data_IF_602529417327
#
_entry.id   IF_602529417327
#
_cell.length_a   1.000
_cell.length_b   1.000
_cell.length_c   1.000
_cell.angle_alpha   90.00
_cell.angle_beta   90.00
_cell.angle_gamma   90.00
#
_symmetry.space_group_name_H-M   'P 1'
#
loop_
_entity.id
_entity.type
_entity.pdbx_description
1 polymer ?
#
# COMPACT_ATOMS: atom_id res chain seq x y z
N UNK A 1 -35.96 13.54 12.91
CA UNK A 1 -34.41 12.46 13.17
C UNK A 1 -34.64 11.14 13.37
N UNK A 2 -33.58 10.69 12.99
CA UNK A 2 -33.37 9.66 12.22
C UNK A 2 -32.24 8.24 13.28
N UNK A 3 -33.16 7.44 13.87
CA UNK A 3 -32.13 6.47 14.37
C UNK A 3 -31.24 5.70 13.70
N UNK A 4 -29.73 4.51 13.99
CA UNK A 4 -28.93 4.80 12.86
C UNK A 4 -29.70 3.53 12.52
N UNK A 5 -30.59 2.63 12.96
CA UNK A 5 -31.12 1.86 12.68
C UNK A 5 -32.19 2.24 11.09
N UNK A 6 -32.91 3.27 11.27
CA UNK A 6 -33.45 3.86 9.95
C UNK A 6 -32.75 4.11 9.02
N UNK A 7 -31.70 5.02 8.90
CA UNK A 7 -30.69 5.54 8.22
C UNK A 7 -30.10 4.11 7.85
N UNK A 8 -29.84 3.12 8.09
CA UNK A 8 -29.05 1.90 7.74
C UNK A 8 -30.25 1.34 6.83
N UNK A 9 -31.66 1.09 7.01
CA UNK A 9 -32.52 0.27 5.70
C UNK A 9 -32.79 1.18 5.12
N UNK A 10 -32.75 2.17 5.49
CA UNK A 10 -33.23 3.28 4.41
C UNK A 10 -32.04 3.00 3.18
N UNK A 11 -30.54 3.31 3.31
CA UNK A 11 -29.26 3.02 2.31
C UNK A 11 -29.49 1.63 1.95
N UNK A 12 -29.64 0.40 2.78
CA UNK A 12 -30.07 -0.62 2.16
C UNK A 12 -30.83 -0.65 1.08
N UNK A 13 -31.66 0.21 0.80
CA UNK A 13 -32.91 0.51 -0.88
C UNK A 13 -31.92 0.62 -1.62
N UNK A 14 -30.76 1.27 -1.72
CA UNK A 14 -30.00 2.07 -2.65
C UNK A 14 -28.53 1.42 -2.87
N UNK A 15 -28.21 -0.04 -2.36
CA UNK A 15 -27.57 -0.69 -1.71
C UNK A 15 -26.91 -1.07 -3.94
N UNK A 16 -25.50 -0.94 -4.23
CA UNK A 16 -25.16 -1.39 -5.34
C UNK A 16 -23.84 -2.24 -5.20
N UNK A 17 -22.96 -2.45 -6.29
CA UNK A 17 -21.99 -2.50 -5.96
C UNK A 17 -20.68 -1.88 -5.39
N UNK A 18 -20.75 -0.36 -5.13
CA UNK A 18 -20.02 0.45 -4.39
C UNK A 18 -20.29 0.55 -2.94
N UNK A 19 -21.43 0.96 -2.75
CA UNK A 19 -22.30 1.07 -1.21
C UNK A 19 -23.11 -0.13 -0.97
N UNK A 20 -22.17 -1.20 -0.56
CA UNK A 20 -22.46 -2.70 0.18
C UNK A 20 -22.97 -2.40 1.14
N UNK A 21 -23.69 -3.77 2.04
CA UNK A 21 -23.82 -3.87 3.54
C UNK A 21 -22.93 -3.18 4.19
N UNK A 22 -21.46 -3.90 4.03
CA UNK A 22 -20.54 -3.20 4.73
C UNK A 22 -19.75 -1.99 4.68
N UNK A 23 -19.79 -1.26 4.03
CA UNK A 23 -19.88 -0.16 3.92
C UNK A 23 -20.48 1.13 4.15
N UNK A 24 -21.74 0.38 4.15
CA UNK A 24 -23.21 1.19 5.18
C UNK A 24 -22.44 0.99 6.32
N UNK A 25 -22.17 -0.12 6.97
CA UNK A 25 -21.89 0.11 8.14
C UNK A 25 -20.29 0.83 8.87
N UNK A 26 -19.54 0.78 7.72
CA UNK A 26 -18.64 1.74 8.05
C UNK A 26 -19.01 3.30 7.66
N UNK A 27 -19.87 3.82 6.76
CA UNK A 27 -20.13 5.16 7.04
C UNK A 27 -20.69 5.16 8.70
N UNK A 28 -21.92 4.39 9.14
CA UNK A 28 -22.86 4.48 10.46
C UNK A 28 -21.45 4.47 11.60
N UNK A 29 -20.40 3.49 11.35
CA UNK A 29 -19.54 3.60 12.57
C UNK A 29 -18.32 4.67 12.74
N UNK A 30 -18.09 5.40 11.36
CA UNK A 30 -17.48 6.75 11.19
C UNK A 30 -17.97 7.77 11.84
N UNK A 31 -18.84 8.23 11.33
CA UNK A 31 -20.11 9.16 11.20
C UNK A 31 -20.71 9.53 12.42
N UNK A 32 -21.28 8.06 12.86
CA UNK A 32 -21.77 8.19 14.16
C UNK A 32 -21.21 8.35 15.25
N UNK A 33 -19.36 8.00 14.88
CA UNK A 33 -18.71 8.21 16.34
C UNK A 33 -18.51 6.26 17.32
N UNK A 34 -18.83 5.51 16.34
CA UNK A 34 -18.92 4.32 17.15
C UNK A 34 -17.38 3.33 16.65
N UNK A 35 -16.56 3.00 17.51
CA UNK A 35 -15.64 2.39 17.35
C UNK A 35 -15.39 0.70 16.47
N UNK A 36 -17.00 0.23 16.83
CA UNK A 36 -16.72 -0.90 15.90
C UNK A 36 -18.15 -1.43 15.36
N UNK A 37 -18.32 -2.55 14.83
CA UNK A 37 -19.75 -2.80 14.18
C UNK A 37 -20.46 -3.28 15.39
N UNK A 38 -19.69 -3.98 16.38
CA UNK A 38 -20.65 -4.34 17.79
C UNK A 38 -21.37 -3.36 18.60
N UNK A 39 -20.32 -2.19 18.57
CA UNK A 39 -20.83 -1.08 19.39
C UNK A 39 -22.23 -0.35 18.56
N UNK A 40 -21.93 -0.42 17.31
CA UNK A 40 -23.23 0.38 16.56
C UNK A 40 -24.41 -0.50 16.69
N UNK A 41 -24.46 -2.04 17.11
CA UNK A 41 -25.36 -2.78 16.95
C UNK A 41 -25.69 -2.47 18.41
N UNK A 42 -25.17 -2.61 19.53
CA UNK A 42 -25.71 -2.28 20.86
C UNK A 42 -26.58 -0.77 20.60
N UNK A 43 -25.90 0.35 19.93
CA UNK A 43 -26.79 1.45 19.56
C UNK A 43 -27.49 1.38 18.77
N UNK A 44 -28.12 1.10 17.87
CA UNK A 44 -28.48 0.33 16.85
C UNK A 44 -30.26 1.68 16.80
N UNK A 45 -30.62 1.75 17.41
CA UNK A 45 -31.49 2.57 17.79
C UNK A 45 -31.44 4.14 18.61
N UNK A 46 -30.47 4.51 18.62
CA UNK A 46 -29.83 5.61 18.97
C UNK A 46 -30.08 6.68 17.68
N UNK A 47 -30.49 7.99 17.98
CA UNK A 47 -30.62 9.16 17.06
C UNK A 47 -28.96 9.30 16.56
N UNK A 48 -28.70 9.46 15.36
CA UNK A 48 -27.81 9.92 14.50
C UNK A 48 -27.79 11.20 14.33
N UNK A 49 -26.89 11.97 14.72
CA UNK A 49 -26.62 13.57 14.79
C UNK A 49 -26.24 13.84 13.22
N UNK A 50 -25.47 12.81 12.76
CA UNK A 50 -24.67 13.09 11.41
C UNK A 50 -25.70 12.44 9.99
N UNK A 51 -26.57 12.11 10.32
CA UNK A 51 -27.60 11.75 9.33
C UNK A 51 -27.47 12.51 7.80
N UNK A 52 -26.69 13.70 7.79
CA UNK A 52 -26.80 14.38 6.69
C UNK A 52 -25.63 14.28 6.22
N UNK A 53 -24.87 14.26 6.94
CA UNK A 53 -23.28 13.54 6.16
C UNK A 53 -23.40 12.17 5.73
N UNK A 54 -23.61 11.37 6.47
CA UNK A 54 -23.67 10.04 6.08
C UNK A 54 -24.48 10.01 5.00
N UNK A 55 -25.48 10.81 4.52
CA UNK A 55 -26.16 10.48 3.26
C UNK A 55 -25.66 11.19 2.39
N UNK A 56 -24.68 12.63 2.11
CA UNK A 56 -23.78 12.86 1.28
C UNK A 56 -22.53 11.97 1.03
N UNK A 57 -21.61 11.72 2.25
CA UNK A 57 -21.01 10.54 1.76
C UNK A 57 -21.62 8.99 0.57
N UNK A 58 -22.76 8.87 1.34
CA UNK A 58 -23.05 7.86 0.76
C UNK A 58 -23.63 8.06 -0.95
N UNK A 59 -23.79 9.28 -1.13
CA UNK A 59 -24.06 9.42 -2.62
C UNK A 59 -22.85 9.75 -3.42
N UNK A 60 -22.24 10.34 -2.53
CA UNK A 60 -20.52 9.84 -3.72
C UNK A 60 -20.13 8.64 -3.49
N UNK A 61 -20.20 7.70 -2.51
CA UNK A 61 -19.94 6.80 -2.82
C UNK A 61 -21.05 5.63 -4.56
N UNK A 62 -21.99 5.73 -3.68
CA UNK A 62 -23.29 5.79 -5.35
C UNK A 62 -22.45 6.20 -6.45
N UNK A 63 -22.34 7.21 -6.52
CA UNK A 63 -21.95 7.66 -8.22
C UNK A 63 -20.43 7.02 -8.30
N UNK A 64 -19.97 6.26 -7.73
CA UNK A 64 -18.72 5.50 -7.75
C UNK A 64 -17.13 5.83 -7.25
N UNK A 65 -16.83 6.57 -6.71
CA UNK A 65 -16.03 7.03 -5.34
C UNK A 65 -15.53 5.91 -4.73
N UNK A 66 -14.38 5.92 -4.23
CA UNK A 66 -13.72 4.74 -3.80
C UNK A 66 -14.33 5.33 -2.27
N UNK A 67 -14.72 3.98 -1.63
CA UNK A 67 -15.68 4.45 -0.37
C UNK A 67 -14.04 4.86 0.52
N UNK A 68 -12.96 4.29 0.19
CA UNK A 68 -11.55 4.38 0.69
C UNK A 68 -11.43 6.34 0.98
N UNK A 69 -11.54 6.94 0.18
CA UNK A 69 -10.93 8.31 -0.31
C UNK A 69 -12.20 9.07 -0.11
N UNK A 70 -13.40 8.39 -0.07
CA UNK A 70 -15.18 9.13 0.84
C UNK A 70 -14.56 9.29 2.34
N UNK A 71 -14.15 8.14 2.87
CA UNK A 71 -13.84 7.89 4.37
C UNK A 71 -12.53 8.63 4.63
N UNK A 72 -11.47 8.67 3.88
CA UNK A 72 -10.37 9.25 4.03
C UNK A 72 -9.71 8.46 5.06
N UNK A 73 -9.40 6.73 4.40
CA UNK A 73 -9.13 6.00 5.15
C UNK A 73 -9.20 4.52 4.51
N UNK A 74 -7.97 3.35 4.96
CA UNK A 74 -8.07 2.29 4.49
C UNK A 74 -7.56 1.64 5.36
N UNK A 75 -7.58 0.44 5.42
CA UNK A 75 -7.13 -0.80 6.34
C UNK A 75 -5.83 -1.60 5.86
N UNK A 76 -5.02 -1.64 6.68
CA UNK A 76 -3.39 -2.54 6.21
C UNK A 76 -2.99 -3.06 7.42
N UNK A 77 -3.33 -4.40 7.45
CA UNK A 77 -3.02 -5.35 8.29
C UNK A 77 -3.50 -5.32 9.48
N UNK A 78 -3.48 -4.84 10.83
CA UNK A 78 -4.27 -4.41 11.69
C UNK A 78 -4.39 -2.85 12.10
N UNK A 79 -4.05 -2.11 11.14
CA UNK A 79 -4.21 -0.46 10.75
C UNK A 79 -4.99 0.17 9.91
N UNK A 80 -4.95 1.56 10.28
CA UNK A 80 -5.86 2.43 9.59
C UNK A 80 -4.95 3.51 9.10
N UNK A 81 -5.19 3.31 7.97
CA UNK A 81 -4.23 4.61 7.04
C UNK A 81 -5.01 5.90 6.68
N UNK A 82 -4.61 7.30 6.96
CA UNK A 82 -5.08 8.29 5.70
C UNK A 82 -5.22 7.94 4.24
N UNK A 83 -5.90 8.21 3.18
CA UNK A 83 -5.94 7.87 2.09
C UNK A 83 -6.80 8.65 1.10
N UNK A 84 -6.46 9.45 0.14
CA UNK A 84 -7.05 10.43 -0.94
C UNK A 84 -6.94 9.43 -2.28
N UNK A 85 -7.30 10.69 -3.15
CA UNK A 85 -6.79 10.72 -4.34
C UNK A 85 -5.23 10.32 -5.51
N UNK A 86 -4.53 11.37 -3.99
CA UNK A 86 -3.23 11.46 -4.37
C UNK A 86 -2.77 9.88 -4.31
N UNK A 87 -2.94 8.92 -3.48
CA UNK A 87 -2.02 7.86 -3.46
C UNK A 87 -3.19 6.69 -3.42
N UNK A 88 -2.71 5.36 -4.47
CA UNK A 88 -2.98 3.97 -4.70
C UNK A 88 -3.77 3.72 -2.88
N UNK A 89 -5.12 3.24 -3.04
CA UNK A 89 -5.69 2.86 -2.34
C UNK A 89 -4.64 1.40 -2.02
N UNK A 90 -4.33 1.02 -0.33
CA UNK A 90 -3.85 0.27 -0.24
C UNK A 90 -4.36 -1.52 -0.77
N UNK A 91 -3.55 -2.63 -0.94
CA UNK A 91 -3.92 -4.04 -1.55
C UNK A 91 -3.69 -4.73 -0.58
N UNK A 92 -5.13 -5.88 -0.24
CA UNK A 92 -4.55 -6.42 0.41
C UNK A 92 -3.25 -8.14 0.29
N UNK A 93 -2.98 -8.00 -0.84
CA UNK A 93 -1.92 -8.81 -1.24
C UNK A 93 -0.40 -7.84 -1.13
N UNK A 94 -0.37 -6.69 -1.14
CA UNK A 94 0.85 -5.97 -0.42
C UNK A 94 1.52 -6.09 1.05
N UNK A 95 0.31 -6.57 2.01
CA UNK A 95 0.70 -7.14 3.16
C UNK A 95 1.27 -8.32 3.40
N UNK A 96 0.99 -9.06 2.34
CA UNK A 96 1.41 -10.84 2.36
C UNK A 96 3.22 -10.30 2.21
N UNK A 97 3.56 -8.94 0.79
CA UNK A 97 5.04 -8.94 1.19
C UNK A 97 5.73 -8.43 1.85
N UNK A 98 5.02 -7.89 3.26
CA UNK A 98 5.39 -7.81 4.91
C UNK A 98 6.04 -8.61 5.66
N UNK A 99 4.84 -9.40 5.43
CA UNK A 99 4.96 -11.01 5.83
C UNK A 99 5.97 -11.86 5.32
N UNK A 100 6.43 -11.64 4.10
CA UNK A 100 7.48 -12.32 2.86
C UNK A 100 8.81 -11.98 3.68
N UNK A 101 8.95 -10.81 3.46
CA UNK A 101 10.37 -9.84 3.55
C UNK A 101 10.36 -10.43 5.34
N UNK A 102 9.57 -10.15 6.14
CA UNK A 102 10.03 -9.90 7.89
C UNK A 102 10.57 -11.21 8.06
N UNK A 103 9.92 -12.61 7.38
CA UNK A 103 9.84 -13.92 7.60
C UNK A 103 11.53 -14.40 7.34
N UNK A 104 11.74 -13.75 5.57
CA UNK A 104 12.79 -14.25 5.37
C UNK A 104 13.84 -13.60 5.80
N UNK A 105 13.93 -12.31 6.61
CA UNK A 105 14.83 -11.62 7.67
C UNK A 105 14.88 -12.63 9.04
N UNK A 106 14.18 -12.76 9.05
CA UNK A 106 14.26 -13.80 10.24
C UNK A 106 15.34 -15.60 9.82
N UNK A 107 14.44 -16.26 8.77
CA UNK A 107 15.51 -17.15 8.04
C UNK A 107 17.06 -17.01 8.05
N UNK A 108 17.21 -15.42 7.73
CA UNK A 108 18.96 -15.72 7.66
C UNK A 108 19.33 -14.93 8.95
N UNK A 109 20.32 -16.24 9.53
CA UNK A 109 20.87 -15.84 10.62
C UNK A 109 21.43 -14.71 10.80
N UNK A 110 21.49 -13.89 12.22
CA UNK A 110 22.35 -12.74 12.10
C UNK A 110 22.57 -11.91 11.42
N UNK A 111 21.02 -11.50 10.39
CA UNK A 111 20.93 -10.41 9.75
C UNK A 111 19.79 -9.25 10.23
N UNK A 112 20.65 -8.01 11.07
CA UNK A 112 19.63 -7.20 11.57
C UNK A 112 20.02 -5.89 10.83
N UNK A 113 18.87 -5.48 9.69
CA UNK A 113 18.97 -4.84 9.13
C UNK A 113 18.71 -3.43 9.81
N UNK A 114 19.61 -2.45 9.47
CA UNK A 114 19.81 -0.95 10.02
C UNK A 114 19.24 0.04 9.14
N UNK A 115 19.33 0.06 7.71
CA UNK A 115 18.46 0.46 6.49
C UNK A 115 17.89 0.58 5.95
N UNK A 116 16.85 0.59 5.83
CA UNK A 116 15.82 -0.04 5.19
C UNK A 116 15.21 1.26 4.15
N UNK A 117 14.90 0.84 2.62
CA UNK A 117 14.41 1.68 1.51
C UNK A 117 12.80 1.10 1.37
N UNK A 118 11.21 2.21 0.88
CA UNK A 118 10.70 1.83 0.61
C UNK A 118 10.62 2.89 -0.75
N UNK A 119 10.90 2.60 -1.95
CA UNK A 119 10.60 2.80 -2.89
C UNK A 119 9.34 2.97 -3.82
N UNK A 120 8.87 4.03 -4.04
CA UNK A 120 7.42 4.66 -4.75
C UNK A 120 6.32 4.34 -3.44
N UNK A 121 6.92 4.84 -2.45
CA UNK A 121 5.80 4.73 -1.36
C UNK A 121 4.53 4.94 -1.20
N UNK A 122 4.47 5.66 -1.90
CA UNK A 122 2.63 5.83 -1.78
C UNK A 122 2.05 7.09 -0.77
N UNK A 123 0.98 5.82 -0.52
CA UNK A 123 0.78 6.28 1.15
C UNK A 123 1.45 6.46 2.32
N UNK A 124 2.96 5.69 2.03
CA UNK A 124 3.84 5.35 3.18
C UNK A 124 3.70 4.30 4.27
N UNK A 125 2.86 3.24 3.32
CA UNK A 125 2.30 2.13 4.62
C UNK A 125 3.19 1.03 4.34
N UNK A 126 4.39 0.74 3.31
CA UNK A 126 5.05 -0.11 3.38
C UNK A 126 6.22 0.20 4.41
N UNK A 127 6.89 1.50 4.24
CA UNK A 127 8.00 2.23 5.24
C UNK A 127 7.74 2.13 6.56
N UNK A 128 6.15 2.52 6.22
CA UNK A 128 5.48 2.34 8.19
C UNK A 128 5.31 1.06 8.51
N UNK A 129 5.34 0.04 7.97
CA UNK A 129 5.01 -1.28 8.55
C UNK A 129 6.37 -1.87 8.73
N UNK A 130 7.23 -1.43 7.75
CA UNK A 130 8.83 -1.96 7.77
C UNK A 130 9.76 -1.04 9.24
N UNK A 131 9.09 0.09 9.57
CA UNK A 131 9.45 0.78 10.81
C UNK A 131 9.24 -0.20 11.98
N UNK A 132 7.92 -0.59 11.78
CA UNK A 132 7.04 -1.45 13.11
C UNK A 132 7.63 -2.42 13.56
N UNK A 133 8.14 -3.11 12.39
CA UNK A 133 8.68 -4.44 12.31
C UNK A 133 10.24 -4.09 12.91
N UNK A 134 11.06 -3.55 12.39
CA UNK A 134 12.19 -3.45 12.34
C UNK A 134 12.82 -1.54 13.33
N UNK A 135 12.05 -1.72 14.63
CA UNK A 135 12.01 -0.41 15.43
C UNK A 135 13.13 0.34 15.44
N UNK A 136 14.56 -0.42 15.23
CA UNK A 136 16.07 0.30 15.44
C UNK A 136 16.68 1.15 13.97
N UNK A 137 15.88 0.21 13.14
CA UNK A 137 16.55 1.01 11.47
C UNK A 137 15.96 2.15 11.10
N UNK A 138 16.88 2.87 10.42
CA UNK A 138 16.64 3.73 10.04
C UNK A 138 15.58 3.50 8.32
N UNK A 139 14.73 3.95 8.66
CA UNK A 139 13.75 3.67 7.43
C UNK A 139 13.83 5.11 6.98
N UNK A 140 14.08 5.05 4.92
CA UNK A 140 13.77 6.19 3.92
C UNK A 140 13.11 5.46 3.06
N UNK A 141 11.67 6.58 2.61
CA UNK A 141 10.90 6.33 1.71
C UNK A 141 10.92 7.55 0.58
N UNK A 142 10.64 6.98 -0.70
CA UNK A 142 10.57 7.81 -1.96
C UNK A 142 9.21 7.92 -2.39
N UNK A 143 9.34 9.11 -3.21
CA UNK A 143 8.27 9.17 -4.16
C UNK A 143 8.41 10.04 -5.10
N UNK A 144 7.85 10.10 -5.71
CA UNK A 144 8.41 11.36 -7.47
C UNK A 144 6.88 12.30 -7.15
N UNK A 145 6.01 11.57 -6.59
CA UNK A 145 4.55 12.62 -6.56
C UNK A 145 4.93 13.49 -4.88
N UNK A 146 5.06 14.91 -4.56
CA UNK A 146 5.14 14.92 -3.54
C UNK A 146 3.88 15.13 -2.92
N UNK A 147 2.52 15.42 -3.69
CA UNK A 147 1.36 14.70 -2.97
C UNK A 147 1.08 13.64 -1.80
N UNK A 148 1.66 12.53 -2.37
CA UNK A 148 1.85 11.53 -2.47
C UNK A 148 2.75 11.43 -1.01
N UNK A 149 4.28 12.16 -1.20
CA UNK A 149 4.70 12.39 0.17
C UNK A 149 3.81 12.98 1.10
N UNK A 150 3.05 14.11 0.93
CA UNK A 150 2.31 14.12 1.97
C UNK A 150 1.67 13.45 2.96
N UNK A 151 1.14 12.63 1.46
CA UNK A 151 0.18 11.41 2.68
C UNK A 151 0.73 10.66 3.50
N UNK A 152 2.17 10.23 2.86
CA UNK A 152 2.91 9.20 3.87
C UNK A 152 3.52 9.93 4.61
N UNK A 153 3.61 11.39 4.52
CA UNK A 153 4.48 12.10 6.35
C UNK A 153 3.35 11.76 7.05
N UNK A 154 1.75 12.36 6.74
CA UNK A 154 0.31 12.49 7.71
C UNK A 154 0.48 11.31 8.61
N UNK A 155 0.43 10.08 7.77
CA UNK A 155 0.29 8.80 8.23
C UNK A 155 1.94 8.20 9.22
N UNK A 156 3.04 9.05 9.03
CA UNK A 156 4.02 8.73 9.58
C UNK A 156 3.77 9.39 10.90
N UNK A 157 3.56 10.24 11.10
CA UNK A 157 3.17 10.92 11.84
C UNK A 157 1.97 10.71 12.93
N UNK A 158 0.67 10.41 12.31
CA UNK A 158 -0.76 9.86 12.97
C UNK A 158 -0.20 8.54 13.56
N UNK A 159 1.29 7.63 13.15
CA UNK A 159 1.65 6.59 13.66
C UNK A 159 2.55 6.42 14.83
N UNK A 160 3.05 7.70 14.76
CA UNK A 160 4.60 8.24 16.00
C UNK A 160 6.03 7.16 15.34
N UNK A 161 6.20 7.47 13.77
CA UNK A 161 6.94 6.81 13.30
C UNK A 161 8.09 7.68 12.43
N UNK A 162 9.29 7.86 12.84
CA UNK A 162 9.86 8.23 11.95
C UNK A 162 10.48 7.90 10.92
N UNK A 163 10.12 8.67 9.64
CA UNK A 163 10.46 8.17 8.65
C UNK A 163 11.40 8.77 7.55
N UNK A 164 12.40 8.96 6.87
CA UNK A 164 13.15 9.86 6.10
C UNK A 164 11.82 9.88 4.59
N UNK A 165 11.54 11.18 4.53
CA UNK A 165 10.75 10.97 3.00
C UNK A 165 12.12 12.03 2.01
N UNK A 166 12.07 11.31 1.28
CA UNK A 166 12.79 11.71 -0.50
C UNK A 166 12.02 12.04 -1.34
N UNK A 167 12.12 12.99 -2.23
CA UNK A 167 11.33 13.40 -3.38
C UNK A 167 12.16 13.14 -4.21
N UNK A 168 11.90 12.68 -5.60
CA UNK A 168 12.36 12.01 -6.34
C UNK A 168 12.23 10.72 -7.43
N UNK A 169 12.74 10.56 -8.57
CA UNK A 169 12.76 9.41 -9.62
C UNK A 169 13.05 8.20 -8.78
N UNK A 170 12.59 7.35 -8.68
CA UNK A 170 13.20 5.92 -8.08
C UNK A 170 14.14 5.58 -7.30
N UNK A 171 15.17 5.72 -7.57
CA UNK A 171 16.44 5.41 -6.83
C UNK A 171 17.40 6.99 -6.81
N UNK A 172 17.19 7.81 -7.65
CA UNK A 172 17.93 9.30 -8.36
C UNK A 172 18.43 10.26 -6.54
N UNK A 173 17.22 10.35 -5.68
CA UNK A 173 17.75 10.63 -4.39
C UNK A 173 18.56 10.04 -3.08
N UNK A 174 18.39 8.95 -3.99
CA UNK A 174 19.46 8.29 -3.15
C UNK A 174 20.54 7.56 -3.05
N UNK A 175 21.18 7.80 -4.52
CA UNK A 175 22.06 7.52 -4.98
C UNK A 175 23.36 8.21 -3.99
N UNK A 176 24.29 7.50 -3.92
CA UNK A 176 25.77 8.62 -3.06
C UNK A 176 25.73 8.98 -1.33
N UNK A 177 24.26 9.12 -1.33
CA UNK A 177 23.66 9.21 0.10
C UNK A 177 23.09 8.04 1.21
N UNK A 178 22.59 7.31 0.73
CA UNK A 178 22.55 6.28 1.61
C UNK A 178 23.07 4.56 0.90
N UNK A 179 22.65 3.52 1.84
CA UNK A 179 23.24 2.06 1.17
C UNK A 179 22.12 1.15 2.71
N UNK A 180 21.25 0.68 1.86
CA UNK A 180 20.37 0.14 2.49
C UNK A 180 20.74 -1.51 2.97
N UNK A 181 20.33 -2.20 4.00
CA UNK A 181 20.25 -3.63 4.12
C UNK A 181 18.79 -4.62 3.82
N UNK A 182 17.68 -3.66 3.04
CA UNK A 182 16.31 -4.26 2.80
C UNK A 182 16.01 -2.56 2.03
N UNK A 183 15.17 -3.57 0.57
CA UNK A 183 14.37 -2.59 -0.51
C UNK A 183 13.56 -3.53 -0.13
N UNK A 184 12.09 -2.36 -0.08
CA UNK A 184 10.62 -2.79 -0.33
C UNK A 184 10.32 -2.04 -1.78
N UNK A 185 9.62 -2.19 -2.48
CA UNK A 185 8.69 -1.60 -3.35
C UNK A 185 7.88 -2.60 -3.70
N UNK A 186 6.41 -1.37 -3.90
CA UNK A 186 4.85 -1.85 -4.65
C UNK A 186 5.30 -1.39 -6.08
N UNK A 187 5.89 -0.98 -6.60
CA UNK A 187 6.37 0.08 -7.87
C UNK A 187 5.31 0.07 -9.12
N UNK A 188 4.89 0.91 -9.85
CA UNK A 188 3.55 0.55 -10.64
C UNK A 188 4.09 -0.39 -11.83
N UNK A 189 3.22 -0.78 -12.55
CA UNK A 189 3.71 -2.21 -13.09
C UNK A 189 2.53 -2.50 -14.49
N UNK A 190 1.70 -2.20 -14.51
CA UNK A 190 0.58 -2.07 -15.40
C UNK A 190 0.87 -1.25 -16.92
N UNK A 191 0.69 -2.41 -17.66
CA UNK A 191 1.13 -2.08 -18.91
C UNK A 191 -0.11 -1.68 -19.65
N UNK A 192 -1.06 -2.36 -19.82
CA UNK A 192 -2.32 -2.49 -20.22
C UNK A 192 -3.50 -1.84 -19.47
N UNK A 193 -4.13 -0.81 -19.68
CA UNK A 193 -5.23 -0.02 -19.16
C UNK A 193 -6.47 -0.87 -19.12
N UNK A 194 -6.45 -1.54 -19.82
CA UNK A 194 -7.76 -2.81 -20.35
C UNK A 194 -8.17 -3.72 -19.39
N UNK A 195 -6.83 -3.95 -18.50
CA UNK A 195 -6.86 -4.81 -17.75
C UNK A 195 -7.39 -4.21 -16.34
N UNK A 196 -7.50 -3.21 -16.19
CA UNK A 196 -7.83 -2.28 -14.95
C UNK A 196 -9.28 -2.27 -14.32
N UNK A 197 -9.73 -2.41 -12.92
CA UNK A 197 -11.14 -1.88 -12.86
C UNK A 197 -11.75 -0.78 -13.21
N UNK A 198 -12.86 -0.38 -14.03
CA UNK A 198 -13.29 1.44 -14.25
C UNK A 198 -13.41 1.89 -13.10
N UNK A 199 -13.42 1.30 -12.11
CA UNK A 199 -13.23 2.43 -10.53
C UNK A 199 -12.18 3.14 -10.20
N UNK A 200 -11.17 2.42 -10.28
CA UNK A 200 -9.33 2.26 -10.24
C UNK A 200 -8.87 2.68 -11.00
N UNK A 201 -9.34 2.85 -12.57
CA UNK A 201 -8.92 3.57 -13.76
C UNK A 201 -9.29 4.94 -13.88
N UNK A 202 -10.39 5.81 -13.15
CA UNK A 202 -11.16 6.56 -12.86
C UNK A 202 -10.69 7.91 -11.11
N UNK A 203 -10.30 6.81 -10.80
CA UNK A 203 -10.61 7.32 -9.48
C UNK A 203 -8.93 7.41 -8.61
N UNK A 204 -8.26 6.45 -9.21
CA UNK A 204 -7.24 6.28 -8.28
C UNK A 204 -5.57 7.08 -9.51
N UNK A 205 -4.81 7.33 -8.90
CA UNK A 205 -3.37 7.91 -9.35
C UNK A 205 -2.76 7.34 -10.64
N UNK A 206 -2.88 7.73 -11.67
CA UNK A 206 -2.23 6.69 -12.72
C UNK A 206 -0.89 6.30 -12.70
N UNK A 207 -0.20 7.85 -12.21
CA UNK A 207 1.51 7.21 -11.79
C UNK A 207 1.55 6.19 -11.28
N UNK A 208 0.43 5.93 -10.45
CA UNK A 208 0.94 4.94 -9.38
C UNK A 208 0.44 3.28 -9.84
N UNK A 209 -0.21 3.33 -10.76
CA UNK A 209 -0.55 2.17 -11.64
C UNK A 209 0.15 2.01 -12.80
N UNK A 210 0.79 2.64 -13.64
CA UNK A 210 1.03 2.16 -15.39
C UNK A 210 2.45 2.79 -15.32
N UNK A 211 3.32 0.93 -15.86
CA UNK A 211 4.47 1.58 -16.59
C UNK A 211 4.75 0.53 -17.96
N UNK A 212 5.30 1.71 -18.53
CA UNK A 212 5.82 0.78 -20.33
C UNK A 212 7.26 1.33 -20.24
N UNK A 213 8.08 0.17 -20.31
CA UNK A 213 7.37 -1.53 -20.05
C UNK A 213 7.13 -2.22 -18.73
N UNK A 214 6.72 -2.99 -18.05
CA UNK A 214 5.63 -3.19 -16.95
C UNK A 214 6.68 -3.30 -15.71
N UNK A 215 8.11 -3.69 -16.52
CA UNK A 215 9.52 -4.25 -16.04
C UNK A 215 10.36 -3.19 -15.77
N UNK A 216 10.05 -1.74 -16.01
CA UNK A 216 10.73 -0.42 -15.83
C UNK A 216 11.69 0.11 -14.94
N UNK A 217 10.46 -0.40 -13.92
CA UNK A 217 11.26 0.49 -12.46
C UNK A 217 12.21 -1.06 -11.70
N UNK A 218 11.44 -2.09 -12.11
CA UNK A 218 13.02 -3.24 -11.57
C UNK A 218 13.64 -2.92 -12.48
N UNK A 219 14.13 -2.92 -13.41
CA UNK A 219 15.07 -2.41 -14.28
C UNK A 219 16.54 -1.49 -13.64
N UNK A 220 15.82 -0.65 -13.27
CA UNK A 220 16.29 0.62 -13.20
C UNK A 220 16.96 -0.04 -11.30
N UNK A 221 16.51 -0.45 -10.50
CA UNK A 221 16.47 -0.73 -9.51
C UNK A 221 17.35 -1.63 -9.22
N UNK A 222 17.65 -2.96 -10.34
CA UNK A 222 18.43 -3.67 -10.50
C UNK A 222 19.38 -3.32 -11.04
N UNK A 223 19.83 -2.46 -12.26
CA UNK A 223 20.62 -1.73 -12.66
C UNK A 223 21.59 -0.88 -11.25
N UNK A 224 20.92 -0.62 -10.31
CA UNK A 224 21.91 0.21 -9.58
C UNK A 224 21.93 -0.04 -7.99
N UNK A 225 21.61 -1.61 -7.71
CA UNK A 225 21.95 -2.73 -6.69
C UNK A 225 23.16 -2.21 -6.08
N UNK A 226 24.38 -2.20 -7.10
CA UNK A 226 25.85 -1.99 -5.99
C UNK A 226 25.72 -0.83 -5.98
N UNK A 227 25.30 0.35 -6.22
CA UNK A 227 24.68 1.62 -5.73
C UNK A 227 23.82 2.00 -4.54
N UNK A 228 23.26 0.65 -4.40
CA UNK A 228 22.25 1.29 -3.28
C UNK A 228 21.80 -0.22 -1.89
N UNK A 229 22.59 -1.22 -2.49
CA UNK A 229 22.32 -1.75 -1.44
C UNK A 229 24.33 -2.34 -0.84
N UNK A 230 24.07 -2.67 0.70
CA UNK A 230 24.90 -2.90 1.12
C UNK A 230 25.41 -4.78 1.13
N UNK A 231 26.76 -5.02 1.29
CA UNK A 231 27.39 -6.62 1.00
C UNK A 231 26.08 -7.46 1.06
N UNK A 232 25.69 -7.79 2.67
CA UNK A 232 24.32 -8.35 3.01
C UNK A 232 23.39 -7.47 2.39
N UNK A 233 22.10 -7.98 1.31
CA UNK A 233 20.43 -7.50 1.69
C UNK A 233 19.76 -8.27 0.93
N UNK A 234 18.54 -8.06 1.39
CA UNK A 234 17.34 -8.09 1.02
C UNK A 234 16.31 -7.03 0.49
N UNK A 235 15.82 -7.58 -0.80
CA UNK A 235 15.26 -6.98 -1.65
C UNK A 235 13.64 -7.51 -1.50
N UNK A 236 12.40 -7.16 -1.54
CA UNK A 236 11.18 -7.34 -1.74
C UNK A 236 10.69 -6.68 -2.74
N UNK A 237 10.07 -7.09 -4.03
CA UNK A 237 9.10 -6.80 -4.68
C UNK A 237 8.17 -6.93 -4.90
N UNK A 238 6.48 -6.31 -4.83
CA UNK A 238 5.52 -6.97 -5.76
C UNK A 238 5.50 -6.98 -7.34
N UNK A 239 4.88 -8.17 -7.68
CA UNK A 239 4.77 -7.77 -9.66
C UNK A 239 4.23 -8.15 -10.29
N UNK A 240 3.52 -7.60 -11.06
CA UNK A 240 2.39 -8.40 -11.97
C UNK A 240 2.51 -10.21 -12.08
N UNK A 241 1.82 -10.51 -12.84
CA UNK A 241 1.35 -12.07 -12.38
C UNK A 241 2.27 -12.55 -13.61
N UNK A 242 2.12 -11.70 -14.40
CA UNK A 242 2.75 -12.14 -16.46
C UNK A 242 4.22 -11.72 -16.41
N UNK A 243 5.05 -11.57 -15.26
CA UNK A 243 6.33 -10.79 -15.10
C UNK A 243 7.41 -11.56 -14.86
N UNK A 244 7.17 -12.54 -14.25
CA UNK A 244 8.42 -13.74 -14.04
C UNK A 244 9.31 -14.07 -14.87
N UNK A 245 9.52 -14.28 -16.06
CA UNK A 245 10.28 -14.47 -17.06
C UNK A 245 10.92 -13.15 -17.27
N UNK A 246 10.18 -12.40 -17.84
CA UNK A 246 10.79 -10.77 -17.68
C UNK A 246 11.72 -10.44 -16.62
N UNK A 247 11.42 -10.46 -15.06
CA UNK A 247 12.30 -10.50 -14.03
C UNK A 247 13.58 -11.12 -14.00
N UNK A 248 13.11 -12.59 -14.09
CA UNK A 248 14.50 -13.93 -14.08
C UNK A 248 15.62 -13.48 -14.99
N UNK A 249 15.17 -12.74 -16.41
CA UNK A 249 15.54 -12.33 -17.49
C UNK A 249 16.57 -11.03 -17.14
N UNK A 250 16.46 -9.98 -16.27
CA UNK A 250 16.91 -8.56 -15.95
C UNK A 250 18.03 -9.02 -14.39
N UNK A 251 17.05 -10.17 -14.02
CA UNK A 251 17.94 -10.64 -12.90
C UNK A 251 19.17 -11.11 -13.44
N UNK A 252 19.23 -12.02 -14.08
CA UNK A 252 20.47 -12.98 -15.11
C UNK A 252 21.32 -11.80 -15.33
N UNK A 253 21.08 -10.77 -16.14
CA UNK A 253 21.84 -9.51 -16.97
C UNK A 253 22.83 -8.54 -15.76
N UNK A 254 21.96 -8.26 -14.49
CA UNK A 254 22.45 -7.25 -13.97
C UNK A 254 23.02 -7.39 -12.53
N UNK A 255 22.70 -8.94 -12.20
CA UNK A 255 22.96 -9.21 -10.84
C UNK A 255 23.63 -10.45 -10.92
N UNK A 256 25.10 -10.94 -9.68
CA UNK A 256 25.55 -12.28 -9.93
C UNK A 256 25.68 -12.39 -9.01
N UNK A 257 25.89 -14.05 -8.56
CA UNK A 257 25.96 -14.76 -7.08
C UNK A 257 24.91 -14.15 -6.11
N UNK A 258 24.13 -14.30 -6.61
CA UNK A 258 22.67 -13.69 -5.48
C UNK A 258 21.99 -15.06 -5.76
N UNK A 259 20.61 -14.75 -4.60
CA UNK A 259 19.74 -16.11 -4.51
C UNK A 259 18.65 -15.01 -4.68
N UNK A 260 17.30 -16.02 -5.66
CA UNK A 260 16.11 -15.22 -5.38
C UNK A 260 14.58 -16.10 -5.35
N UNK A 261 13.65 -16.27 -4.99
CA UNK A 261 12.71 -16.53 -4.93
C UNK A 261 11.32 -15.40 -5.23
N UNK A 262 10.55 -16.39 -6.17
CA UNK A 262 9.31 -16.34 -6.80
C UNK A 262 8.10 -16.82 -5.57
N UNK A 263 7.47 -15.85 -4.78
CA UNK A 263 6.42 -16.44 -4.35
C UNK A 263 4.81 -15.78 -4.87
N UNK A 264 3.96 -16.75 -4.46
CA UNK A 264 2.48 -16.75 -5.07
C UNK A 264 1.87 -16.30 -3.96
N UNK A 265 0.74 -15.12 -4.03
CA UNK A 265 -0.31 -14.60 -3.42
C UNK A 265 -1.63 -16.06 -3.02
N UNK A 266 -2.53 -15.30 -1.95
CA UNK A 266 -3.60 -16.40 -1.57
C UNK A 266 -4.41 -16.84 -3.09
N UNK A 267 -4.61 -16.40 -4.15
CA UNK A 267 -4.91 -16.73 -5.31
C UNK A 267 -3.98 -17.58 -5.85
N UNK A 268 -3.02 -17.96 -5.54
CA UNK A 268 -1.90 -18.85 -6.60
C UNK A 268 -1.22 -18.16 -7.53
N UNK A 269 -1.19 -16.79 -7.45
CA UNK A 269 -0.59 -15.82 -8.52
C UNK A 269 0.62 -15.90 -8.15
N UNK A 270 1.42 -15.86 -9.01
CA UNK A 270 3.07 -15.08 -8.47
C UNK A 270 2.76 -13.57 -7.88
N UNK A 271 3.29 -13.35 -7.27
CA UNK A 271 2.71 -12.06 -6.71
C UNK A 271 4.15 -11.44 -5.87
N UNK A 272 5.40 -12.07 -5.68
CA UNK A 272 6.16 -11.20 -5.10
C UNK A 272 7.49 -11.62 -5.72
N UNK A 273 8.52 -11.07 -5.72
CA UNK A 273 10.45 -11.70 -5.72
C UNK A 273 10.54 -11.47 -4.78
N UNK A 274 11.48 -12.24 -4.01
CA UNK A 274 12.23 -11.55 -3.27
C UNK A 274 13.73 -11.87 -3.88
N UNK A 275 14.64 -11.12 -3.46
CA UNK A 275 16.54 -11.09 -3.76
C UNK A 275 16.89 -10.80 -2.71
N UNK A 276 17.97 -11.71 -2.55
CA UNK A 276 19.04 -11.60 -0.87
C UNK A 276 20.38 -12.33 -1.83
N UNK A 277 21.64 -11.70 -0.64
CA UNK A 277 22.75 -11.83 -1.14
C UNK A 277 23.09 -12.12 0.49
N UNK A 278 24.19 -12.57 1.31
CA UNK A 278 24.59 -13.06 2.43
C UNK A 278 26.45 -13.56 2.30
#
# INVERSE_FOLDING_TARGET
MQSNREIYFELLKYKNEYLTEYVIKLLLCKYGGYDSFTELSLKFDEINKNKELIWKKSKEILSGVPFQYVMNEAYFLDDKYYVDENVLIPRQETEQLIIEITKKTQDLQSFCPQYICDLCTGSGILAIQMKKRFPNAHVVATDIDEKALKVADKNARDKGKHIIFEKGSIVEPLIGKYRFDILISNPPYIENKATVDKQVLKYEPHIALFSKPGTYFYEIILKNINNLMNEKFLIGFEIGEDQVDKLKSLIDIYLKNINYEFKIDLYNKPRFLLIWKF
#
